data_IF_816859548883
#
_entry.id   IF_816859548883
#
_cell.length_a   1.000
_cell.length_b   1.000
_cell.length_c   1.000
_cell.angle_alpha   90.00
_cell.angle_beta   90.00
_cell.angle_gamma   90.00
#
_symmetry.space_group_name_H-M   'P 1'
#
loop_
_entity.id
_entity.type
_entity.pdbx_description
1 polymer ?
#
# COMPACT_ATOMS: atom_id res chain seq x y z
N UNK A 1 10.34 -1.79 -16.40
CA UNK A 1 9.59 -0.31 -16.13
C UNK A 1 8.18 -0.48 -15.69
N UNK A 2 7.84 0.87 -15.31
CA UNK A 2 6.93 1.00 -13.90
C UNK A 2 5.37 1.46 -15.27
N UNK A 3 4.09 0.31 -14.73
CA UNK A 3 3.09 0.43 -15.24
C UNK A 3 1.98 1.24 -15.05
N UNK A 4 0.91 1.63 -15.90
CA UNK A 4 -0.15 2.67 -15.82
C UNK A 4 -1.02 1.97 -15.16
N UNK A 5 -1.28 0.55 -14.70
CA UNK A 5 -2.02 -0.12 -14.15
C UNK A 5 -1.13 0.11 -12.73
N UNK A 6 0.02 -0.05 -12.37
CA UNK A 6 0.83 0.07 -10.93
C UNK A 6 0.58 1.79 -10.37
N UNK A 7 0.61 2.51 -11.23
CA UNK A 7 0.60 4.28 -10.84
C UNK A 7 -0.73 4.15 -10.20
N UNK A 8 -2.25 3.38 -11.37
CA UNK A 8 -3.36 4.23 -10.96
C UNK A 8 -3.64 3.40 -9.68
N UNK A 9 -3.25 1.99 -9.23
CA UNK A 9 -3.90 1.22 -8.28
C UNK A 9 -2.61 2.01 -7.08
N UNK A 10 -1.49 2.25 -7.09
CA UNK A 10 -0.80 2.89 -5.93
C UNK A 10 -1.77 4.55 -5.53
N UNK A 11 -1.88 5.33 -6.52
CA UNK A 11 -2.71 6.55 -6.25
C UNK A 11 -4.01 6.20 -5.43
N UNK A 12 -4.85 4.93 -5.97
CA UNK A 12 -6.10 4.55 -5.32
C UNK A 12 -5.71 4.10 -3.79
N UNK A 13 -4.44 3.17 -3.72
CA UNK A 13 -4.40 2.91 -2.33
C UNK A 13 -4.23 4.35 -0.99
N UNK A 14 -3.30 5.65 -2.44
CA UNK A 14 -2.28 6.83 -1.15
C UNK A 14 -3.83 7.42 -1.17
N UNK A 15 -4.99 7.55 -2.07
CA UNK A 15 -6.39 7.57 -1.52
C UNK A 15 -6.90 7.67 -0.25
N UNK A 16 -7.28 6.37 -0.45
CA UNK A 16 -7.41 5.45 0.83
C UNK A 16 -6.91 6.12 1.96
N UNK A 17 -5.42 6.11 2.14
CA UNK A 17 -5.11 6.43 3.26
C UNK A 17 -4.73 7.72 3.44
N UNK A 18 -5.32 8.96 2.47
CA UNK A 18 -5.72 10.27 3.17
C UNK A 18 -6.79 10.36 3.85
N UNK A 19 -8.23 9.63 3.16
CA UNK A 19 -9.00 9.32 3.98
C UNK A 19 -9.21 9.17 5.12
N UNK A 20 -8.86 7.76 5.33
CA UNK A 20 -8.54 7.39 6.84
C UNK A 20 -7.66 7.85 7.54
N UNK A 21 -6.59 8.65 6.96
CA UNK A 21 -5.99 9.60 7.85
C UNK A 21 -7.23 10.99 8.35
N UNK A 22 -7.77 11.71 7.41
CA UNK A 22 -9.26 12.79 7.56
C UNK A 22 -10.21 11.72 8.78
N UNK A 23 -10.57 11.17 8.37
CA UNK A 23 -11.32 10.51 9.92
C UNK A 23 -10.80 10.40 10.40
N UNK A 24 -9.23 9.81 10.94
CA UNK A 24 -8.72 9.93 12.63
C UNK A 24 -8.42 11.43 12.77
N UNK A 25 -8.81 12.34 12.12
CA UNK A 25 -8.16 14.17 12.28
C UNK A 25 -9.35 14.05 12.87
N UNK A 26 -11.01 13.83 12.16
CA UNK A 26 -12.07 14.61 12.52
C UNK A 26 -12.42 13.43 13.81
N UNK A 27 -12.10 12.46 14.18
CA UNK A 27 -12.30 11.66 15.41
C UNK A 27 -11.39 12.56 16.72
N UNK A 28 -10.71 12.76 16.67
CA UNK A 28 -9.89 13.75 17.55
C UNK A 28 -8.66 13.01 17.72
N UNK A 29 -8.01 12.59 16.13
CA UNK A 29 -6.90 11.60 16.41
C UNK A 29 -6.56 10.66 17.36
N UNK A 30 -7.29 9.11 17.79
CA UNK A 30 -6.68 8.34 18.46
C UNK A 30 -6.22 7.02 18.13
N UNK A 31 -5.45 7.52 16.88
CA UNK A 31 -4.57 6.78 16.09
C UNK A 31 -3.38 7.64 16.14
N UNK A 32 -2.30 7.31 16.81
CA UNK A 32 -1.16 8.32 16.59
C UNK A 32 0.05 8.26 15.31
N UNK A 33 0.51 8.97 15.55
CA UNK A 33 0.95 9.72 13.99
C UNK A 33 1.79 8.67 13.70
N UNK A 34 2.14 7.46 14.22
CA UNK A 34 3.56 6.90 13.79
C UNK A 34 2.79 5.78 12.78
N UNK A 35 1.52 5.48 13.22
CA UNK A 35 1.02 4.40 12.73
C UNK A 35 0.08 4.70 11.27
N UNK A 36 -0.21 6.24 11.40
CA UNK A 36 -1.13 7.01 9.89
C UNK A 36 0.14 6.87 8.80
N UNK A 37 1.29 7.32 9.12
CA UNK A 37 2.27 7.66 8.52
C UNK A 37 2.41 6.79 7.26
N UNK A 38 2.69 7.37 5.81
CA UNK A 38 2.46 6.29 4.53
C UNK A 38 3.66 5.66 4.61
N UNK A 39 5.10 6.52 4.77
CA UNK A 39 6.30 6.11 4.67
C UNK A 39 6.85 4.71 5.17
N UNK A 40 5.80 4.90 6.61
CA UNK A 40 5.84 3.63 7.63
C UNK A 40 5.56 2.09 6.96
N UNK A 41 5.41 1.76 6.04
CA UNK A 41 4.32 0.95 5.50
C UNK A 41 4.22 0.79 3.84
N UNK A 42 4.23 2.05 3.39
CA UNK A 42 3.89 1.61 1.88
C UNK A 42 5.55 2.23 0.94
N UNK A 43 6.35 1.01 0.60
CA UNK A 43 7.40 1.31 -0.42
C UNK A 43 6.56 1.19 -1.58
N UNK A 44 6.68 2.13 -2.68
CA UNK A 44 6.47 1.88 -3.81
C UNK A 44 7.38 1.37 -4.76
N UNK A 45 8.39 0.78 -4.19
CA UNK A 45 9.25 -0.33 -5.35
C UNK A 45 8.92 -1.59 -5.14
N UNK A 46 8.81 -2.12 -3.80
CA UNK A 46 8.45 -3.21 -3.47
C UNK A 46 6.82 -3.43 -3.79
N UNK A 47 5.78 -2.31 -3.75
CA UNK A 47 4.64 -2.87 -4.61
C UNK A 47 4.96 -3.19 -6.23
N UNK A 48 5.27 -2.01 -6.56
CA UNK A 48 5.55 -2.04 -7.94
C UNK A 48 6.43 -3.88 -8.16
N UNK A 49 7.61 -4.42 -7.42
CA UNK A 49 8.32 -5.80 -7.97
C UNK A 49 6.73 -6.54 -7.30
N UNK A 50 5.73 -6.69 -6.15
CA UNK A 50 5.28 -7.70 -5.78
C UNK A 50 3.87 -7.62 -7.08
N UNK A 51 4.01 -6.38 -7.93
CA UNK A 51 3.25 -6.49 -8.85
C UNK A 51 3.18 -7.26 -10.09
N UNK A 52 4.16 -7.40 -10.12
CA UNK A 52 4.51 -7.56 -11.69
C UNK A 52 4.99 -9.14 -10.92
N UNK A 53 5.46 -10.04 -9.75
CA UNK A 53 4.77 -11.24 -9.69
C UNK A 53 3.78 -11.53 -9.78
N UNK A 54 2.55 -11.17 -9.19
CA UNK A 54 1.28 -11.20 -8.99
C UNK A 54 0.80 -11.54 -10.72
N UNK A 55 1.22 -10.27 -11.56
CA UNK A 55 0.77 -10.24 -12.97
C UNK A 55 1.73 -11.79 -13.70
N UNK A 56 2.55 -12.38 -13.20
CA UNK A 56 3.15 -13.63 -13.85
C UNK A 56 2.39 -14.99 -12.58
N UNK A 57 1.24 -14.67 -12.40
CA UNK A 57 0.21 -16.07 -11.26
C UNK A 57 1.51 -16.81 -10.46
N UNK A 58 2.37 -16.25 -9.78
CA UNK A 58 3.27 -16.45 -8.70
C UNK A 58 2.30 -16.70 -7.83
N UNK A 59 2.27 -18.28 -5.96
CA UNK A 59 1.22 -18.49 -5.79
C UNK A 59 1.74 -17.35 -4.10
N UNK A 60 0.73 -17.22 -3.62
CA UNK A 60 0.44 -15.94 -2.50
C UNK A 60 1.41 -16.16 -1.58
N UNK A 61 1.71 -17.30 -1.22
CA UNK A 61 2.82 -17.98 -0.27
C UNK A 61 4.48 -17.05 -0.56
N UNK A 62 4.37 -17.12 -2.26
CA UNK A 62 5.67 -16.67 -3.19
C UNK A 62 5.21 -14.40 -2.75
N UNK A 63 4.66 -14.34 -3.14
CA UNK A 63 3.84 -12.69 -2.60
C UNK A 63 4.05 -12.43 -1.26
N UNK A 64 3.82 -13.29 -0.25
CA UNK A 64 4.10 -12.59 1.09
C UNK A 64 5.24 -13.18 1.48
N UNK A 65 6.56 -13.78 1.12
CA UNK A 65 7.48 -13.77 1.55
C UNK A 65 7.80 -15.10 2.47
N UNK A 66 6.56 -16.00 2.21
CA UNK A 66 6.52 -17.07 3.36
C UNK A 66 5.70 -16.60 4.52
N UNK A 67 5.35 -16.05 4.60
CA UNK A 67 4.14 -15.44 6.00
C UNK A 67 3.09 -15.82 6.28
N UNK A 68 2.34 -16.02 4.96
CA UNK A 68 0.82 -16.93 4.79
C UNK A 68 1.32 -18.46 4.75
#
# INVERSE_FOLDING_TARGET
MVTTRGVQIAALFMRGVETAMFANEACGAPIVWELTCPWLFFDGKLFHTKLLKSSANKPLRELCDGQV
#
